data_IF_278189527680
#
_entry.id   IF_278189527680
#
_cell.length_a   1.000
_cell.length_b   1.000
_cell.length_c   1.000
_cell.angle_alpha   90.00
_cell.angle_beta   90.00
_cell.angle_gamma   90.00
#
_symmetry.space_group_name_H-M   'P 1'
#
loop_
_entity.id
_entity.type
_entity.pdbx_description
1 polymer ?
#
# COMPACT_ATOMS: atom_id res chain seq x y z
N UNK A 1 17.03 52.05 -24.09
CA UNK A 1 16.56 51.36 -22.94
C UNK A 1 16.39 50.33 -22.79
N UNK A 2 15.38 49.76 -23.50
CA UNK A 2 14.46 48.32 -23.45
C UNK A 2 15.33 46.98 -24.12
N UNK A 3 16.05 47.50 -25.19
CA UNK A 3 17.13 46.48 -25.91
C UNK A 3 18.51 46.34 -24.62
N UNK A 4 18.91 47.22 -24.03
CA UNK A 4 19.95 47.10 -23.06
C UNK A 4 19.81 45.69 -21.35
N UNK A 5 17.73 46.12 -21.08
CA UNK A 5 17.44 45.48 -20.29
C UNK A 5 17.08 43.82 -20.42
N UNK A 6 17.05 43.48 -22.08
CA UNK A 6 16.81 42.42 -22.75
C UNK A 6 18.16 41.73 -23.01
N UNK A 7 19.02 42.22 -23.10
CA UNK A 7 20.20 41.76 -23.49
C UNK A 7 21.45 41.63 -22.31
N UNK A 8 20.80 42.26 -21.08
CA UNK A 8 21.31 41.74 -19.56
C UNK A 8 20.58 40.81 -19.25
N UNK A 9 19.08 39.95 -19.31
CA UNK A 9 18.59 39.47 -19.08
C UNK A 9 18.76 37.83 -19.77
N UNK A 10 19.04 37.72 -21.05
CA UNK A 10 19.22 37.05 -21.76
C UNK A 10 21.34 36.74 -21.30
N UNK A 11 21.88 37.38 -21.24
CA UNK A 11 22.91 36.77 -20.54
C UNK A 11 23.05 36.22 -19.33
N UNK A 12 22.12 36.63 -18.25
CA UNK A 12 21.82 35.95 -16.51
C UNK A 12 21.25 34.70 -17.22
N UNK A 13 20.07 34.63 -18.14
CA UNK A 13 19.56 33.36 -18.21
C UNK A 13 20.83 32.17 -18.65
N UNK A 14 21.53 32.86 -19.85
CA UNK A 14 22.71 32.01 -20.38
C UNK A 14 23.44 31.30 -19.18
N UNK A 15 24.07 32.08 -18.60
CA UNK A 15 24.94 32.20 -17.50
C UNK A 15 24.09 30.76 -16.05
N UNK A 16 22.79 31.41 -16.18
CA UNK A 16 21.94 30.01 -15.39
C UNK A 16 22.02 28.90 -15.78
N UNK A 17 21.53 28.99 -17.07
CA UNK A 17 21.64 27.37 -17.48
C UNK A 17 23.30 26.53 -17.60
N UNK A 18 24.46 27.51 -17.51
CA UNK A 18 25.65 26.71 -17.75
C UNK A 18 25.93 26.52 -16.39
N UNK A 19 25.54 27.50 -15.21
CA UNK A 19 26.18 26.53 -13.99
C UNK A 19 24.66 25.71 -13.03
N UNK A 20 23.91 25.27 -13.63
CA UNK A 20 22.96 24.19 -13.61
C UNK A 20 23.52 22.96 -14.73
N UNK A 21 24.27 23.17 -15.82
CA UNK A 21 25.06 22.18 -16.74
C UNK A 21 26.24 22.05 -16.16
N UNK A 22 26.92 22.57 -15.57
CA UNK A 22 27.63 22.34 -14.73
C UNK A 22 27.89 21.84 -13.80
N UNK A 23 26.95 21.77 -12.72
CA UNK A 23 27.03 20.82 -11.49
C UNK A 23 26.31 19.49 -11.75
N UNK A 24 27.14 18.29 -11.21
CA UNK A 24 26.86 17.16 -11.76
C UNK A 24 25.93 16.92 -10.72
N UNK A 25 25.02 17.04 -9.79
CA UNK A 25 24.05 16.72 -8.77
C UNK A 25 22.64 17.11 -9.32
N UNK A 26 22.53 17.50 -10.37
CA UNK A 26 20.98 17.90 -10.99
C UNK A 26 20.82 16.93 -12.14
N UNK A 27 20.98 15.87 -11.85
CA UNK A 27 20.48 14.82 -12.66
C UNK A 27 19.42 13.83 -11.59
N UNK A 28 18.29 14.10 -12.35
CA UNK A 28 17.21 13.72 -11.06
C UNK A 28 17.49 11.89 -11.14
N UNK A 29 17.38 11.46 -10.10
CA UNK A 29 17.40 10.34 -9.70
C UNK A 29 18.62 9.32 -9.23
N UNK A 30 19.85 10.21 -9.19
CA UNK A 30 20.99 10.14 -8.74
C UNK A 30 21.41 10.22 -7.20
N UNK A 31 21.02 10.87 -6.71
CA UNK A 31 21.15 11.87 -5.85
C UNK A 31 20.48 10.46 -4.27
N UNK A 32 21.46 10.53 -3.39
CA UNK A 32 20.83 9.60 -2.19
C UNK A 32 19.74 9.87 -1.68
N UNK A 33 19.21 10.87 -1.42
CA UNK A 33 17.90 11.60 -1.09
C UNK A 33 16.85 11.54 -1.95
N UNK A 34 17.01 11.23 -3.16
CA UNK A 34 15.94 10.72 -4.43
C UNK A 34 15.67 9.24 -4.15
N UNK A 35 16.59 8.32 -4.17
CA UNK A 35 16.44 7.12 -3.81
C UNK A 35 16.03 6.72 -2.50
N UNK A 36 15.92 7.35 -1.60
CA UNK A 36 15.17 7.17 -0.33
C UNK A 36 14.04 7.84 -0.32
N UNK A 37 13.52 8.79 -1.18
CA UNK A 37 12.04 8.86 -1.13
C UNK A 37 11.31 8.07 -2.16
N UNK A 38 11.96 7.52 -3.34
CA UNK A 38 11.18 6.23 -4.01
C UNK A 38 11.17 5.12 -3.20
N UNK A 39 12.18 5.17 -2.65
CA UNK A 39 11.97 3.99 -1.67
C UNK A 39 10.65 3.67 -0.81
N UNK A 40 10.63 4.46 0.04
CA UNK A 40 9.39 5.60 0.84
C UNK A 40 8.17 4.93 0.28
N UNK A 41 7.97 5.83 -1.14
CA UNK A 41 7.32 6.14 -1.64
C UNK A 41 6.87 4.26 -2.25
N UNK A 42 7.54 3.59 -3.06
CA UNK A 42 7.05 2.36 -2.96
C UNK A 42 7.01 0.88 -1.98
N UNK A 43 7.65 1.36 -0.63
CA UNK A 43 6.77 0.63 0.39
C UNK A 43 5.58 1.11 0.79
N UNK A 44 4.89 2.61 0.42
CA UNK A 44 3.94 3.08 1.28
C UNK A 44 3.03 2.14 0.12
N UNK A 45 3.47 2.46 -1.35
CA UNK A 45 2.08 1.45 -1.90
C UNK A 45 1.96 0.40 -2.08
N UNK A 46 3.13 -0.27 -2.07
CA UNK A 46 3.21 -1.92 -1.17
C UNK A 46 2.47 -2.41 0.12
N UNK A 47 2.40 -1.51 0.90
CA UNK A 47 1.63 -1.82 1.86
C UNK A 47 0.40 -1.38 1.34
N UNK A 48 -0.13 -0.33 1.36
CA UNK A 48 -1.48 -0.34 0.60
C UNK A 48 -2.21 -1.21 -0.49
N UNK A 49 -1.30 -1.38 -1.42
CA UNK A 49 -1.99 -2.56 -2.35
C UNK A 49 -2.42 -4.03 -1.41
N UNK A 50 -1.19 -4.14 -0.51
CA UNK A 50 -1.67 -6.03 0.19
C UNK A 50 -2.43 -5.64 0.82
N UNK A 51 -2.56 -4.43 1.85
CA UNK A 51 -3.87 -4.26 2.46
C UNK A 51 -5.56 -3.93 2.10
N UNK A 52 -5.33 -3.28 0.81
CA UNK A 52 -6.61 -3.41 0.08
C UNK A 52 -7.06 -4.67 -0.41
N UNK A 53 -6.00 -5.35 -1.42
CA UNK A 53 -6.14 -7.15 -1.67
C UNK A 53 -6.68 -7.88 -0.09
N UNK A 54 -5.46 -7.73 1.05
CA UNK A 54 -6.89 -8.35 1.96
C UNK A 54 -7.68 -8.52 2.45
N UNK A 55 -8.17 -7.34 2.45
CA UNK A 55 -9.55 -6.54 3.52
C UNK A 55 -10.58 -6.86 2.35
N UNK A 56 -10.25 -7.05 1.21
CA UNK A 56 -10.93 -7.31 -0.15
C UNK A 56 -11.77 -8.89 -0.50
N UNK A 57 -13.05 -8.82 0.24
CA UNK A 57 -13.79 -10.24 0.25
C UNK A 57 -14.74 -9.94 -0.55
N UNK A 58 -14.91 -10.95 -1.94
CA UNK A 58 -16.67 -11.64 -1.75
C UNK A 58 -16.64 -12.58 -2.22
N UNK A 59 -17.53 -13.84 -1.22
CA UNK A 59 -18.02 -14.87 -1.78
C UNK A 59 -18.26 -15.41 -3.29
N UNK A 60 -18.59 -14.60 -3.79
CA UNK A 60 -18.94 -15.06 -5.01
C UNK A 60 -17.73 -14.76 -6.18
N UNK A 61 -16.47 -14.48 -5.67
CA UNK A 61 -15.40 -14.42 -6.40
C UNK A 61 -13.98 -14.42 -6.27
N UNK A 62 -14.00 -15.35 -4.72
CA UNK A 62 -13.06 -15.39 -3.76
C UNK A 62 -11.57 -16.26 -4.59
N UNK A 63 -11.56 -16.86 -5.71
CA UNK A 63 -10.29 -17.17 -6.01
C UNK A 63 -9.16 -16.17 -6.54
N UNK A 64 -9.46 -15.11 -7.49
CA UNK A 64 -9.01 -14.12 -7.92
C UNK A 64 -8.26 -13.09 -6.79
N UNK A 65 -9.04 -13.10 -5.66
CA UNK A 65 -8.92 -12.08 -4.34
C UNK A 65 -7.70 -12.94 -3.78
N UNK A 66 -7.94 -14.35 -3.79
CA UNK A 66 -6.96 -15.05 -2.87
C UNK A 66 -5.66 -15.09 -3.26
N UNK A 67 -5.71 -15.25 -4.72
CA UNK A 67 -4.48 -14.90 -5.44
C UNK A 67 -3.60 -13.82 -5.88
N UNK A 68 -4.20 -12.12 -5.25
CA UNK A 68 -4.34 -11.10 -5.34
C UNK A 68 -3.20 -11.21 -4.19
N UNK A 69 -3.62 -11.35 -3.31
CA UNK A 69 -2.71 -11.23 -1.92
C UNK A 69 -1.53 -12.41 -1.78
N UNK A 70 -1.60 -13.48 -2.14
CA UNK A 70 -0.94 -14.46 -2.34
C UNK A 70 0.75 -13.77 -3.50
N UNK A 71 0.13 -13.11 -4.88
CA UNK A 71 0.91 -12.58 -5.78
C UNK A 71 1.44 -11.14 -5.24
N UNK A 72 0.94 -10.17 -3.66
CA UNK A 72 1.46 -9.56 -3.09
C UNK A 72 2.07 -10.08 -2.07
N UNK A 73 2.38 -10.73 -1.59
CA UNK A 73 3.36 -11.72 -0.22
C UNK A 73 4.53 -12.72 -0.65
N UNK A 74 5.37 -12.81 0.53
CA UNK A 74 6.05 -13.40 0.49
C UNK A 74 6.33 -14.12 1.79
N UNK A 75 7.47 -15.36 2.29
CA UNK A 75 7.98 -15.98 3.50
C UNK A 75 6.73 -16.38 4.18
N UNK A 76 6.60 -15.66 5.62
CA UNK A 76 5.79 -16.34 6.40
C UNK A 76 4.44 -16.21 6.12
N UNK A 77 3.66 -15.58 5.85
CA UNK A 77 2.36 -15.07 5.80
C UNK A 77 2.16 -15.56 4.84
N UNK A 78 2.87 -15.31 3.20
CA UNK A 78 2.67 -16.42 2.17
C UNK A 78 1.69 -17.80 2.28
N UNK A 79 3.01 -18.07 3.05
CA UNK A 79 3.01 -20.12 3.32
C UNK A 79 1.62 -20.03 4.25
N UNK A 80 1.75 -19.20 5.35
CA UNK A 80 0.28 -19.61 6.07
C UNK A 80 -0.95 -19.03 5.70
N UNK A 81 -0.80 -18.21 4.48
CA UNK A 81 -2.38 -17.63 3.64
C UNK A 81 -2.72 -19.17 2.86
N UNK A 82 -1.54 -19.65 2.00
CA UNK A 82 -1.90 -20.67 1.05
C UNK A 82 -2.31 -21.64 1.46
N UNK A 83 -2.04 -22.57 3.00
CA UNK A 83 -2.23 -23.07 4.15
C UNK A 83 -3.80 -23.14 4.32
N UNK A 84 -4.36 -21.19 4.51
CA UNK A 84 -5.93 -21.22 5.16
C UNK A 84 -6.54 -20.98 4.23
N UNK A 85 -6.39 -20.94 2.74
CA UNK A 85 -6.76 -20.13 1.83
C UNK A 85 -8.07 -21.19 1.27
N UNK A 86 -8.58 -22.40 1.78
CA UNK A 86 -9.42 -23.46 1.42
C UNK A 86 -10.60 -23.11 2.33
N UNK A 87 -10.06 -23.36 3.51
CA UNK A 87 -10.95 -22.76 4.62
C UNK A 87 -11.47 -21.35 4.55
N UNK A 88 -10.53 -19.76 4.40
CA UNK A 88 -11.06 -18.83 4.01
C UNK A 88 -11.97 -19.05 3.14
N UNK A 89 -11.92 -19.04 2.14
CA UNK A 89 -12.82 -19.40 0.58
C UNK A 89 -14.39 -20.34 1.34
N UNK A 90 -13.69 -21.31 1.99
CA UNK A 90 -15.21 -21.69 2.53
C UNK A 90 -16.10 -21.04 3.54
N UNK A 91 -15.40 -20.56 4.35
CA UNK A 91 -16.18 -19.50 5.55
C UNK A 91 -17.07 -18.43 4.84
N UNK A 92 -16.04 -17.34 3.94
CA UNK A 92 -16.96 -16.86 3.22
C UNK A 92 -17.65 -16.97 2.58
N UNK A 93 -18.02 -18.02 2.11
CA UNK A 93 -19.34 -18.75 1.03
C UNK A 93 -20.36 -19.21 1.89
N UNK A 94 -19.96 -19.68 3.34
CA UNK A 94 -20.95 -20.10 3.91
C UNK A 94 -21.66 -18.92 5.01
N UNK A 95 -21.02 -18.04 5.15
CA UNK A 95 -21.42 -16.31 5.84
C UNK A 95 -21.86 -15.51 4.55
N UNK A 96 -21.69 -15.74 3.25
CA UNK A 96 -22.45 -14.73 2.04
C UNK A 96 -21.28 -13.54 2.26
N UNK A 97 -20.24 -13.66 2.71
CA UNK A 97 -19.12 -12.10 3.47
C UNK A 97 -18.83 -11.63 2.00
N UNK A 98 -19.20 -10.16 1.67
CA UNK A 98 -18.80 -8.81 1.10
C UNK A 98 -17.97 -8.34 2.01
N UNK A 99 -16.54 -7.71 1.66
CA UNK A 99 -16.51 -6.59 2.47
C UNK A 99 -15.33 -6.00 1.59
N UNK A 100 -15.12 -5.00 1.53
CA UNK A 100 -14.17 -3.90 0.93
C UNK A 100 -13.84 -2.77 2.11
N UNK A 101 -11.81 -3.21 1.75
CA UNK A 101 -11.38 -2.38 2.91
C UNK A 101 -10.62 -0.93 2.20
N UNK A 102 -10.62 -0.08 2.79
CA UNK A 102 -10.05 1.41 2.98
C UNK A 102 -8.94 1.81 3.56
N UNK A 103 -7.25 1.86 3.16
CA UNK A 103 -7.10 2.03 4.12
C UNK A 103 -6.61 3.77 4.09
N UNK A 104 -6.28 4.35 5.11
CA UNK A 104 -6.74 5.42 5.43
C UNK A 104 -5.58 6.36 5.73
N UNK A 105 -4.03 5.73 6.70
CA UNK A 105 -3.12 5.66 6.73
C UNK A 105 -2.10 4.80 6.75
N UNK A 106 -0.71 5.23 6.55
CA UNK A 106 0.34 4.87 6.34
C UNK A 106 1.45 5.26 6.88
N UNK A 107 2.36 4.49 7.93
CA UNK A 107 3.36 5.10 8.75
C UNK A 107 4.31 3.95 8.62
N UNK A 108 5.40 4.51 7.62
CA UNK A 108 7.19 3.87 7.87
C UNK A 108 7.94 4.04 9.21
N UNK A 109 7.62 2.90 10.37
CA UNK A 109 8.41 3.15 11.09
C UNK A 109 9.98 2.67 10.70
N UNK A 110 9.99 1.58 10.36
CA UNK A 110 11.47 1.60 9.61
C UNK A 110 11.84 1.00 8.33
N UNK A 111 12.25 1.17 7.58
CA UNK A 111 13.12 1.17 5.82
C UNK A 111 14.33 0.98 5.73
N UNK A 112 15.45 -0.14 5.53
CA UNK A 112 16.23 -0.39 5.05
C UNK A 112 17.01 -1.16 3.28
N UNK A 113 17.42 -1.46 3.14
CA UNK A 113 17.51 -1.40 1.58
C UNK A 113 16.62 -2.84 0.86
N UNK A 114 16.27 -3.79 1.60
CA UNK A 114 15.52 -4.54 1.40
C UNK A 114 14.48 -5.50 2.46
N UNK A 115 14.18 -4.56 3.71
CA UNK A 115 13.02 -4.87 4.48
C UNK A 115 12.39 -3.09 5.06
N UNK A 116 11.66 -3.40 5.26
CA UNK A 116 10.78 -2.13 6.07
C UNK A 116 9.36 -2.10 6.82
N UNK A 117 9.27 -1.96 7.83
CA UNK A 117 8.07 -1.73 8.84
C UNK A 117 7.00 -0.61 9.09
N UNK A 118 5.54 -1.53 8.60
CA UNK A 118 5.07 -0.57 8.15
C UNK A 118 3.75 -0.71 8.62
N UNK A 119 3.02 0.60 9.54
CA UNK A 119 1.67 0.67 10.25
C UNK A 119 0.61 0.81 9.20
N UNK A 120 -0.26 0.12 9.26
CA UNK A 120 -1.40 0.53 8.70
C UNK A 120 -2.43 0.79 8.98
N UNK A 121 -2.96 2.33 9.28
CA UNK A 121 -4.71 1.85 9.53
C UNK A 121 -5.94 2.00 8.61
N UNK A 122 -6.52 1.27 8.73
CA UNK A 122 -7.91 1.08 7.67
C UNK A 122 -8.94 0.40 8.39
N UNK A 123 -10.30 0.52 7.50
CA UNK A 123 -11.16 0.11 7.72
C UNK A 123 -12.26 -0.33 6.70
N UNK A 124 -13.13 -1.17 6.92
CA UNK A 124 -14.17 -2.15 5.93
C UNK A 124 -15.34 -1.57 6.28
N UNK A 125 -16.31 -1.75 5.15
CA UNK A 125 -18.11 -2.26 5.79
C UNK A 125 -18.00 -3.63 5.14
N UNK A 126 -18.76 -4.47 5.90
CA UNK A 126 -19.01 -6.06 6.01
C UNK A 126 -20.66 -5.79 6.14
N UNK A 127 -20.80 -7.25 4.68
CA UNK A 127 -21.95 -7.69 4.69
C UNK A 127 -21.87 -9.15 5.24
N UNK A 128 -22.76 -9.76 5.48
CA UNK A 128 -22.97 -11.62 5.61
C UNK A 128 -24.52 -11.33 6.07
N UNK A 129 -24.62 -12.95 5.81
CA UNK A 129 -26.03 -13.23 6.23
C UNK A 129 -26.34 -13.16 7.60
N UNK A 130 -25.54 -12.60 8.89
CA UNK A 130 -26.34 -12.68 9.82
C UNK A 130 -26.49 -11.14 10.60
N UNK A 131 -25.41 -10.31 10.04
CA UNK A 131 -25.35 -8.96 9.81
C UNK A 131 -27.06 -8.52 8.95
N UNK A 132 -27.40 -9.22 8.10
CA UNK A 132 -28.37 -8.86 6.94
C UNK A 132 -29.44 -9.37 7.83
N UNK A 133 -29.91 -10.74 8.60
CA UNK A 133 -30.98 -10.62 9.28
C UNK A 133 -31.10 -10.18 10.53
N UNK A 134 -30.00 -9.88 11.41
CA UNK A 134 -29.91 -8.36 12.53
C UNK A 134 -30.49 -7.13 12.10
N UNK A 135 -30.28 -7.18 10.91
CA UNK A 135 -30.68 -5.73 10.22
C UNK A 135 -32.40 -5.50 10.09
N UNK A 136 -32.90 -7.10 8.98
CA UNK A 136 -34.22 -7.16 9.10
C UNK A 136 -34.74 -7.23 10.14
N UNK A 137 -34.28 -7.75 11.56
CA UNK A 137 -34.53 -7.67 12.65
C UNK A 137 -34.95 -6.31 13.66
N UNK A 138 -34.49 -5.59 12.80
CA UNK A 138 -34.41 -3.86 13.92
C UNK A 138 -33.53 -3.57 14.76
N UNK A 139 -32.59 -4.58 14.72
CA UNK A 139 -30.83 -4.70 15.70
C UNK A 139 -30.20 -3.29 14.99
N UNK A 140 -29.55 -2.65 16.29
CA UNK A 140 -28.19 -1.99 16.15
C UNK A 140 -27.09 -2.93 15.62
N UNK A 141 -26.57 -2.46 14.53
CA UNK A 141 -25.70 -3.98 14.11
C UNK A 141 -24.78 -3.15 13.30
N UNK A 142 -23.28 -2.93 14.33
CA UNK A 142 -22.13 -2.68 13.69
C UNK A 142 -21.74 -3.45 12.50
N UNK A 143 -21.81 -2.70 11.20
CA UNK A 143 -21.52 -3.56 10.01
C UNK A 143 -20.29 -2.85 9.88
N UNK A 144 -19.08 -2.07 10.13
CA UNK A 144 -17.98 -1.10 9.66
C UNK A 144 -17.17 -1.78 10.54
N UNK A 145 -15.78 -1.96 10.63
CA UNK A 145 -14.60 -2.53 11.41
C UNK A 145 -13.74 -1.74 10.99
N UNK A 146 -12.50 -1.59 12.17
CA UNK A 146 -11.70 -1.17 12.03
C UNK A 146 -10.55 -1.61 12.57
N UNK A 147 -9.36 -0.97 11.78
CA UNK A 147 -8.23 -2.62 11.43
C UNK A 147 -6.76 -1.49 11.93
N UNK A 148 -5.98 -1.95 12.73
CA UNK A 148 -4.46 -1.62 12.81
C UNK A 148 -3.40 -2.45 12.40
N UNK A 149 -2.59 -2.54 11.91
CA UNK A 149 -2.01 -3.37 11.37
C UNK A 149 -0.32 -2.63 11.24
N UNK A 150 0.46 -3.76 11.62
CA UNK A 150 2.09 -4.00 11.21
C UNK A 150 2.77 -4.78 10.41
N UNK A 151 2.99 -4.30 9.27
CA UNK A 151 3.31 -5.22 8.59
C UNK A 151 4.76 -5.07 8.48
N UNK A 152 5.36 -6.30 8.40
CA UNK A 152 6.49 -6.28 7.87
C UNK A 152 6.75 -6.76 6.27
N UNK A 153 7.27 -5.80 5.10
CA UNK A 153 7.54 -5.99 3.86
C UNK A 153 9.27 -6.65 3.95
N UNK A 154 9.25 -7.37 2.51
CA UNK A 154 11.00 -7.71 2.14
C UNK A 154 10.34 -7.26 0.68
N UNK A 155 11.20 -7.31 0.17
CA UNK A 155 12.33 -6.65 -1.54
C UNK A 155 12.03 -7.98 -2.43
N UNK A 156 11.97 -8.54 -2.62
CA UNK A 156 12.06 -9.72 -3.59
C UNK A 156 12.12 -9.40 -5.32
N UNK A 157 13.14 -9.50 -5.74
CA UNK A 157 13.83 -8.60 -6.94
C UNK A 157 13.59 -6.93 -6.85
N UNK A 158 12.70 -6.25 -7.48
CA UNK A 158 12.05 -5.15 -7.89
C UNK A 158 10.54 -4.85 -6.79
N UNK A 159 9.81 -5.54 -6.28
CA UNK A 159 8.73 -5.94 -5.66
C UNK A 159 8.56 -5.64 -4.08
N UNK A 160 8.17 -4.85 -3.34
CA UNK A 160 8.12 -4.86 -2.17
C UNK A 160 6.63 -6.15 -1.69
N UNK A 161 7.00 -6.67 -0.93
CA UNK A 161 6.22 -7.93 -0.68
C UNK A 161 5.80 -8.06 0.75
N UNK A 162 4.76 -8.37 1.45
CA UNK A 162 4.19 -9.01 2.60
C UNK A 162 4.92 -10.38 3.20
N UNK A 163 5.58 -10.22 3.92
CA UNK A 163 6.25 -10.90 4.48
C UNK A 163 5.72 -11.78 5.95
N UNK A 164 5.00 -10.71 6.91
CA UNK A 164 4.60 -10.76 7.80
C UNK A 164 3.46 -9.88 8.09
N UNK A 165 2.20 -9.76 8.73
CA UNK A 165 0.92 -9.02 9.35
C UNK A 165 0.78 -9.64 10.88
N UNK A 166 0.52 -8.44 11.47
CA UNK A 166 0.29 -8.04 13.00
C UNK A 166 -0.98 -7.32 12.96
N UNK A 167 -2.05 -7.97 13.85
CA UNK A 167 -2.85 -6.57 14.33
C UNK A 167 -2.53 -6.30 15.35
N UNK A 168 -2.99 -5.23 15.77
CA UNK A 168 -2.23 -4.23 16.90
C UNK A 168 -3.41 -3.71 17.71
N UNK A 169 -3.66 -3.89 19.03
CA UNK A 169 -4.99 -3.18 19.54
C UNK A 169 -4.80 -1.95 20.03
#
# INVERSE_FOLDING_TARGET
MAKLALAGLAVLLAAACVVVLLRPTAVPGESAAEKANDRDLAVRVAATDVTKAFLDVDYRDMDPRIGKVLSLSTGAFKNQYETAKVDLKTQAVQAKAVATGAVRYVGIGDIDSDTAVVYVAADTKVSNVSIEQDKSAGKDVQDHRYYRFQLSLSKVGAHWLLNDLQFIS
#
